data_IF_144257393021
#
_entry.id   IF_144257393021
#
_cell.length_a   1.000
_cell.length_b   1.000
_cell.length_c   1.000
_cell.angle_alpha   90.00
_cell.angle_beta   90.00
_cell.angle_gamma   90.00
#
_symmetry.space_group_name_H-M   'P 1'
#
loop_
_entity.id
_entity.type
_entity.pdbx_description
1 polymer ?
#
# COMPACT_ATOMS: atom_id res chain seq x y z
N UNK A 1 -1.81 -26.37 12.11
CA UNK A 1 -0.77 -25.85 11.74
C UNK A 1 -0.96 -24.44 12.58
N UNK A 2 0.25 -23.52 12.19
CA UNK A 2 0.38 -22.27 12.97
C UNK A 2 -0.09 -21.63 11.71
N UNK A 3 -1.26 -20.26 11.42
CA UNK A 3 -1.81 -19.45 10.10
C UNK A 3 -0.27 -18.92 9.77
N UNK A 4 -0.38 -18.77 8.04
CA UNK A 4 0.57 -18.08 7.40
C UNK A 4 0.18 -16.92 7.51
N UNK A 5 0.98 -16.10 7.52
CA UNK A 5 0.53 -14.10 7.99
C UNK A 5 1.48 -13.68 6.70
N UNK A 6 1.22 -13.40 5.94
CA UNK A 6 1.81 -12.33 4.38
C UNK A 6 1.42 -10.95 5.53
N UNK A 7 2.76 -10.17 5.25
CA UNK A 7 2.51 -8.53 5.57
C UNK A 7 3.05 -8.07 4.13
N UNK A 8 2.49 -6.57 4.34
CA UNK A 8 2.49 -5.91 2.88
C UNK A 8 2.21 -4.65 3.55
N UNK A 9 3.52 -3.87 2.69
CA UNK A 9 3.82 -2.36 3.20
C UNK A 9 3.49 -1.32 2.23
N UNK A 10 3.21 -0.24 2.36
CA UNK A 10 3.12 1.20 1.14
C UNK A 10 2.36 2.22 1.43
N UNK A 11 2.50 3.29 0.54
CA UNK A 11 1.66 4.15 0.91
C UNK A 11 0.54 4.22 0.59
N UNK A 12 0.07 3.54 0.14
CA UNK A 12 -1.88 3.09 -0.64
C UNK A 12 -2.43 4.18 -0.84
N UNK A 13 -1.88 5.44 -1.46
CA UNK A 13 -2.43 6.58 -1.49
C UNK A 13 -3.44 6.78 -2.95
N UNK A 14 -4.81 7.25 -3.24
CA UNK A 14 -5.55 7.32 -3.80
C UNK A 14 -6.02 5.79 -3.98
N UNK A 15 -6.11 4.99 -2.87
CA UNK A 15 -6.69 3.68 -3.22
C UNK A 15 -7.44 3.30 -4.38
N UNK A 16 -7.27 2.12 -5.02
CA UNK A 16 -7.65 1.84 -6.78
C UNK A 16 -7.38 0.58 -7.15
N UNK A 17 -7.89 0.10 -7.79
CA UNK A 17 -7.96 -1.61 -7.78
C UNK A 17 -6.97 -2.05 -8.46
N UNK A 18 -5.60 -1.25 -8.94
CA UNK A 18 -4.31 -2.32 -8.65
C UNK A 18 -3.70 -2.59 -6.89
N UNK A 19 -4.34 -1.56 -6.21
CA UNK A 19 -3.52 -1.83 -5.00
C UNK A 19 -4.57 -3.08 -4.36
N UNK A 20 -5.75 -3.25 -4.79
CA UNK A 20 -7.01 -4.08 -4.11
C UNK A 20 -6.48 -5.44 -4.78
N UNK A 21 -5.87 -5.65 -6.80
CA UNK A 21 -5.56 -6.90 -6.78
C UNK A 21 -3.89 -6.99 -6.11
N UNK A 22 -2.89 -5.81 -6.05
CA UNK A 22 -2.12 -6.54 -5.10
C UNK A 22 -2.45 -7.35 -4.11
N UNK A 23 -3.20 -6.96 -2.69
CA UNK A 23 -3.88 -7.28 -1.98
C UNK A 23 -4.39 -8.72 -1.98
N UNK A 24 -4.96 -8.65 -3.04
CA UNK A 24 -5.64 -10.61 -3.62
C UNK A 24 -4.45 -10.76 -3.79
N UNK A 25 -3.41 -10.78 -4.90
CA UNK A 25 -2.55 -11.94 -4.65
C UNK A 25 -1.19 -12.28 -3.27
N UNK A 26 -1.38 -10.96 -2.74
CA UNK A 26 -0.86 -11.42 -1.59
C UNK A 26 -0.86 -12.05 -0.65
N UNK A 27 -2.51 -12.18 -0.53
CA UNK A 27 -3.45 -12.69 0.73
C UNK A 27 -3.38 -14.00 0.12
N UNK A 28 -3.24 -14.38 -1.17
CA UNK A 28 -3.05 -16.07 -1.56
C UNK A 28 -1.35 -16.87 -1.56
N UNK A 29 -0.39 -15.77 -1.05
CA UNK A 29 0.61 -16.23 -0.52
C UNK A 29 0.31 -16.75 1.21
N UNK A 30 -0.61 -16.71 1.58
CA UNK A 30 -0.68 -16.92 2.76
C UNK A 30 -2.60 -17.49 3.73
N UNK A 31 -1.99 -17.74 4.70
CA UNK A 31 -3.38 -17.61 5.04
C UNK A 31 -4.42 -16.36 5.52
N UNK A 32 -3.59 -15.30 6.17
CA UNK A 32 -3.69 -13.56 6.27
C UNK A 32 -2.62 -12.51 5.92
N UNK A 33 -3.51 -11.54 5.89
CA UNK A 33 -2.90 -10.76 4.93
C UNK A 33 -2.57 -9.21 6.33
N UNK A 34 -1.90 -8.82 7.18
CA UNK A 34 -1.51 -8.05 7.33
C UNK A 34 -0.84 -6.87 6.56
N UNK A 35 -1.36 -5.38 6.70
CA UNK A 35 -0.67 -4.20 6.12
C UNK A 35 -0.63 -3.18 6.68
N UNK A 36 0.78 -2.78 6.43
CA UNK A 36 1.12 -1.29 6.84
C UNK A 36 0.93 0.03 6.31
N UNK A 37 1.06 0.85 6.49
CA UNK A 37 0.72 2.14 6.22
C UNK A 37 2.31 2.89 6.34
N UNK A 38 3.28 3.64 5.49
CA UNK A 38 3.79 4.26 5.59
C UNK A 38 3.28 5.84 5.98
N UNK A 39 3.92 6.26 6.90
CA UNK A 39 3.42 8.42 7.51
C UNK A 39 3.19 8.88 5.68
N UNK A 40 2.89 10.45 6.46
CA UNK A 40 2.67 10.87 5.38
C UNK A 40 4.11 11.53 5.01
N UNK A 41 5.14 11.78 6.64
CA UNK A 41 6.10 11.94 6.25
C UNK A 41 7.50 11.30 5.35
N UNK A 42 7.37 9.93 5.99
CA UNK A 42 8.15 9.16 5.34
C UNK A 42 8.02 8.81 3.92
N UNK A 43 6.78 8.85 3.50
CA UNK A 43 5.94 8.96 2.22
C UNK A 43 7.22 9.82 1.58
N UNK A 44 6.86 11.18 2.08
CA UNK A 44 7.33 12.74 0.95
C UNK A 44 8.71 12.45 1.30
N UNK A 45 9.83 11.96 1.93
CA UNK A 45 10.99 11.53 1.94
C UNK A 45 11.88 11.01 0.66
N UNK A 46 10.81 10.23 -0.16
CA UNK A 46 11.17 9.51 -1.13
C UNK A 46 9.90 9.78 -2.04
N UNK A 47 8.63 10.46 -2.11
CA UNK A 47 8.16 10.35 -3.20
C UNK A 47 7.50 11.73 -3.16
N UNK A 48 6.37 12.40 -4.31
CA UNK A 48 5.44 13.17 -3.55
C UNK A 48 4.87 12.96 -2.56
N UNK A 49 4.19 13.70 -1.66
CA UNK A 49 4.21 14.21 -0.57
C UNK A 49 2.26 13.53 -1.00
N UNK A 50 1.58 12.14 0.00
CA UNK A 50 0.45 11.97 -0.42
C UNK A 50 -0.77 12.60 -0.51
N UNK A 51 -1.55 12.18 -1.54
CA UNK A 51 -2.91 13.27 -1.38
C UNK A 51 -4.05 13.10 -0.24
N UNK A 52 -4.33 12.12 -0.41
CA UNK A 52 -4.55 11.51 0.96
C UNK A 52 -3.88 11.40 2.43
N UNK A 53 -4.51 11.78 3.43
CA UNK A 53 -3.67 11.77 4.94
C UNK A 53 -3.90 10.18 5.75
N UNK A 54 -2.88 10.38 6.35
CA UNK A 54 -2.32 8.68 7.22
C UNK A 54 -3.78 7.90 7.14
N UNK A 55 -4.28 9.01 7.90
CA UNK A 55 -6.00 8.22 8.59
C UNK A 55 -6.73 8.01 7.61
N UNK A 56 -6.92 8.83 6.40
CA UNK A 56 -7.95 8.71 5.00
C UNK A 56 -7.66 7.61 4.53
N UNK A 57 -6.35 7.17 4.26
CA UNK A 57 -5.52 6.11 3.62
C UNK A 57 -5.91 5.16 4.51
N UNK A 58 -5.27 4.76 6.07
CA UNK A 58 -5.61 3.51 6.74
C UNK A 58 -7.40 2.94 7.18
N UNK A 59 -8.03 4.20 6.56
CA UNK A 59 -10.04 3.64 6.80
C UNK A 59 -10.39 3.27 5.73
N UNK A 60 -9.93 3.53 4.16
CA UNK A 60 -9.90 2.95 3.07
C UNK A 60 -9.28 1.33 3.02
N UNK A 61 -7.80 1.12 3.80
CA UNK A 61 -6.96 -0.16 3.14
C UNK A 61 -7.90 -1.15 4.05
N UNK A 62 -8.43 -0.26 5.48
CA UNK A 62 -9.17 -1.32 6.50
C UNK A 62 -10.71 -2.33 5.86
N UNK A 63 -11.07 -1.11 4.90
CA UNK A 63 -11.80 -1.55 4.27
C UNK A 63 -12.08 -2.09 2.75
N UNK A 64 -10.60 -2.95 2.99
CA UNK A 64 -10.23 -3.89 1.73
C UNK A 64 -10.87 -5.37 2.13
N UNK A 65 -11.37 -5.87 1.69
CA UNK A 65 -12.00 -7.49 1.48
C UNK A 65 -10.45 -8.62 1.70
N UNK A 66 -9.75 -7.81 1.32
CA UNK A 66 -8.15 -8.79 1.14
C UNK A 66 -6.98 -8.69 2.24
N UNK A 67 -7.70 -7.35 3.07
CA UNK A 67 -6.86 -7.52 4.15
C UNK A 67 -7.61 -7.81 5.92
N UNK A 68 -6.59 -8.95 6.35
CA UNK A 68 -7.14 -9.74 7.09
C UNK A 68 -7.05 -8.58 8.89
N UNK A 69 -6.16 -7.64 8.41
CA UNK A 69 -5.27 -6.88 9.58
C UNK A 69 -4.52 -5.37 9.47
N UNK A 70 -4.77 -4.23 9.91
CA UNK A 70 -4.02 -3.56 9.40
C UNK A 70 -3.10 -2.88 10.41
N UNK A 71 -1.83 -2.30 10.41
CA UNK A 71 -1.20 -2.13 11.11
C UNK A 71 -2.17 -0.22 11.74
N UNK A 72 -2.08 0.03 12.72
CA UNK A 72 -2.50 1.16 13.80
C UNK A 72 -1.52 2.62 13.65
N UNK A 73 -0.10 1.98 13.54
CA UNK A 73 0.94 2.82 13.72
C UNK A 73 1.58 3.03 12.33
N UNK A 74 2.14 4.14 12.06
CA UNK A 74 3.10 3.98 11.02
C UNK A 74 4.18 2.69 10.63
N UNK A 75 4.11 2.07 9.40
CA UNK A 75 5.38 1.32 9.05
C UNK A 75 6.52 1.43 9.02
N UNK A 76 7.55 1.17 9.61
CA UNK A 76 8.87 1.78 9.12
C UNK A 76 9.52 1.73 7.96
N UNK A 77 10.44 2.61 7.79
CA UNK A 77 11.01 2.72 6.42
C UNK A 77 11.63 1.75 6.05
N UNK A 78 12.05 0.73 7.02
CA UNK A 78 12.85 -0.80 6.23
C UNK A 78 12.21 -2.05 6.95
N UNK A 79 11.88 -2.93 6.37
CA UNK A 79 10.97 -4.00 6.72
C UNK A 79 12.15 -4.74 7.16
N UNK A 80 12.30 -4.96 8.74
CA UNK A 80 13.54 -6.24 9.47
C UNK A 80 12.72 -7.78 9.62
N UNK A 81 13.48 -8.40 10.10
CA UNK A 81 13.51 -9.58 10.37
C UNK A 81 12.61 -9.53 11.68
N UNK A 82 13.16 -8.79 12.69
CA UNK A 82 12.72 -8.55 13.82
C UNK A 82 11.57 -7.46 14.19
N UNK A 83 10.89 -6.45 13.07
CA UNK A 83 9.72 -6.21 12.90
C UNK A 83 9.15 -6.75 12.65
N UNK A 84 8.92 -7.99 11.41
CA UNK A 84 8.22 -9.20 11.09
C UNK A 84 7.64 -9.82 12.64
N UNK A 85 8.47 -10.37 12.88
CA UNK A 85 8.92 -11.55 14.29
C UNK A 85 7.89 -10.41 15.14
N UNK A 86 7.94 -9.06 15.61
CA UNK A 86 6.89 -8.38 16.34
C UNK A 86 5.37 -8.26 16.28
N UNK A 87 5.60 -8.19 14.54
CA UNK A 87 3.90 -8.13 14.13
C UNK A 87 3.32 -9.52 13.98
N UNK A 88 4.03 -10.57 14.17
CA UNK A 88 3.20 -11.85 13.60
C UNK A 88 3.34 -12.12 12.29
N UNK A 89 4.56 -11.83 11.81
CA UNK A 89 4.36 -12.51 10.20
C UNK A 89 5.71 -12.92 9.48
N UNK A 90 4.98 -14.14 8.21
CA UNK A 90 6.42 -14.76 8.37
C UNK A 90 6.71 -14.34 7.49
N UNK A 91 6.33 -13.37 6.55
CA UNK A 91 7.24 -12.97 5.33
C UNK A 91 6.51 -11.91 5.03
N UNK A 92 7.47 -10.87 4.34
CA UNK A 92 6.89 -9.29 3.36
C UNK A 92 6.52 -10.05 2.24
N UNK A 93 5.80 -9.18 1.52
CA UNK A 93 5.15 -9.35 0.09
C UNK A 93 5.74 -8.19 -1.02
N UNK A 94 6.40 -7.96 -1.38
CA UNK A 94 6.13 -6.40 -2.37
C UNK A 94 6.07 -6.39 -3.96
N UNK A 95 5.58 -5.63 -4.64
CA UNK A 95 5.84 -6.10 -6.16
C UNK A 95 6.63 -5.57 -7.02
N UNK A 96 7.30 -6.61 -8.24
CA UNK A 96 8.28 -6.52 -8.96
C UNK A 96 8.32 -5.32 -9.61
N UNK A 97 8.15 -3.99 -9.16
CA UNK A 97 8.58 -2.59 -9.33
C UNK A 97 9.81 -2.27 -9.11
N UNK A 98 9.98 -2.51 -7.88
CA UNK A 98 11.68 -2.49 -7.51
C UNK A 98 12.78 -3.24 -7.94
N UNK A 99 14.01 -2.31 -8.56
CA UNK A 99 15.31 -3.24 -8.96
C UNK A 99 15.80 -3.40 -7.67
N UNK A 100 16.60 -4.53 -8.02
CA UNK A 100 17.58 -5.27 -6.74
C UNK A 100 18.14 -4.97 -5.98
N UNK A 101 18.68 -3.08 -6.21
CA UNK A 101 19.59 -2.51 -5.63
C UNK A 101 18.39 -1.71 -4.16
N UNK A 102 17.43 -1.30 -4.80
CA UNK A 102 16.33 -1.06 -4.06
C UNK A 102 15.49 -1.86 -2.83
N UNK A 103 15.09 -3.06 -3.51
CA UNK A 103 14.65 -4.43 -3.08
C UNK A 103 16.05 -4.75 -1.44
N UNK A 104 17.18 -4.42 -1.75
CA UNK A 104 18.21 -4.87 -0.82
C UNK A 104 18.57 -3.42 -0.02
N UNK A 105 17.83 -2.19 -0.25
CA UNK A 105 17.98 -1.50 0.65
C UNK A 105 16.63 -1.24 1.49
N UNK A 106 15.43 -1.76 1.35
CA UNK A 106 14.31 -1.82 2.25
C UNK A 106 14.02 -2.72 2.66
N UNK A 107 14.63 -4.02 1.62
CA UNK A 107 14.30 -5.74 2.55
C UNK A 107 15.55 -6.63 2.54
N UNK A 108 16.90 -5.88 2.36
CA UNK A 108 17.94 -6.43 2.41
C UNK A 108 18.35 -7.57 3.72
N UNK A 109 17.85 -7.22 5.02
CA UNK A 109 17.39 -8.23 5.95
C UNK A 109 16.48 -9.39 5.82
N UNK A 110 15.40 -9.36 5.24
CA UNK A 110 14.69 -10.42 4.62
C UNK A 110 15.38 -11.59 3.56
N UNK A 111 15.85 -10.66 2.22
CA UNK A 111 16.44 -11.23 1.24
C UNK A 111 17.14 -12.22 1.39
N UNK A 112 18.11 -12.62 2.33
CA UNK A 112 19.05 -14.20 2.83
C UNK A 112 17.59 -14.98 3.86
N UNK A 113 17.10 -14.59 4.41
CA UNK A 113 16.14 -15.28 5.36
C UNK A 113 14.97 -15.44 4.73
N UNK A 114 15.27 -15.42 3.30
CA UNK A 114 13.64 -16.02 2.35
C UNK A 114 12.37 -15.72 2.95
N UNK A 115 12.66 -14.25 3.01
CA UNK A 115 11.37 -14.12 3.85
C UNK A 115 10.86 -12.31 3.12
N UNK A 116 11.42 -12.20 1.73
CA UNK A 116 10.52 -11.67 1.21
C UNK A 116 10.02 -12.55 -0.40
N UNK A 117 8.58 -11.99 -0.83
CA UNK A 117 8.04 -12.64 -1.74
C UNK A 117 8.03 -11.66 -2.64
N UNK A 118 8.40 -11.49 -3.77
CA UNK A 118 7.42 -10.31 -5.25
C UNK A 118 6.97 -11.13 -6.09
N UNK A 119 5.67 -10.42 -5.72
CA UNK A 119 4.23 -10.80 -6.87
C UNK A 119 4.82 -10.01 -7.83
N UNK A 120 4.08 -10.25 -8.95
CA UNK A 120 4.09 -9.75 -10.48
C UNK A 120 3.00 -8.35 -10.44
N UNK A 121 3.56 -7.29 -10.60
CA UNK A 121 2.84 -5.66 -10.58
C UNK A 121 1.75 -6.46 -11.76
N UNK A 122 0.49 -5.79 -11.81
CA UNK A 122 -0.72 -5.73 -12.69
C UNK A 122 -0.88 -4.44 -13.04
N UNK A 123 -0.33 -3.83 -14.16
CA UNK A 123 -0.76 -3.02 -14.77
C UNK A 123 -2.07 -2.56 -14.62
N UNK A 124 -3.22 -2.27 -14.01
CA UNK A 124 -4.51 -1.87 -13.72
C UNK A 124 -4.83 -0.32 -14.07
N UNK A 125 -3.95 0.27 -12.95
CA UNK A 125 -4.11 1.39 -12.53
C UNK A 125 -3.29 1.72 -11.48
N UNK A 126 -2.68 3.24 -12.02
CA UNK A 126 -1.43 3.96 -10.95
C UNK A 126 -2.35 5.17 -10.16
N UNK A 127 -1.94 6.04 -9.12
CA UNK A 127 -2.35 6.79 -8.78
C UNK A 127 -1.74 7.91 -9.30
N UNK A 128 -0.46 7.65 -9.87
CA UNK A 128 0.08 8.62 -10.78
C UNK A 128 -1.43 8.59 -12.08
N UNK A 129 -1.62 7.75 -12.95
CA UNK A 129 -2.89 7.71 -13.83
C UNK A 129 -4.37 8.69 -13.36
N UNK A 130 -4.22 8.79 -11.80
CA UNK A 130 -5.41 9.54 -11.39
C UNK A 130 -5.38 10.52 -11.23
N UNK A 131 -4.09 11.04 -10.95
CA UNK A 131 -3.67 12.34 -10.72
C UNK A 131 -3.95 13.18 -12.05
N UNK A 132 -3.34 12.04 -12.98
CA UNK A 132 -2.95 13.09 -14.48
C UNK A 132 -4.38 13.21 -14.98
N UNK A 133 -5.46 11.99 -14.89
CA UNK A 133 -6.61 12.62 -15.27
C UNK A 133 -7.41 13.74 -14.39
N UNK A 134 -7.06 13.89 -13.49
CA UNK A 134 -7.12 14.80 -12.42
C UNK A 134 -7.10 16.17 -13.10
N UNK A 135 -5.28 16.26 -13.27
CA UNK A 135 -5.07 17.84 -13.81
C UNK A 135 -5.61 17.76 -15.14
N UNK A 136 -5.68 16.54 -15.90
CA UNK A 136 -6.07 17.06 -17.54
C UNK A 136 -7.38 17.75 -17.49
N UNK A 137 -8.66 16.97 -16.54
CA UNK A 137 -9.83 17.47 -16.69
C UNK A 137 -10.13 18.69 -16.39
N UNK A 138 -9.06 18.86 -14.78
CA UNK A 138 -9.60 20.04 -14.61
C UNK A 138 -8.64 21.52 -15.62
N UNK A 139 -7.60 20.82 -16.07
CA UNK A 139 -7.51 22.11 -17.10
C UNK A 139 -7.90 22.77 -18.65
N UNK A 140 -8.79 21.27 -18.96
CA UNK A 140 -9.86 21.29 -20.14
C UNK A 140 -11.27 21.65 -19.03
N UNK A 141 -11.36 22.11 -18.27
CA UNK A 141 -13.12 22.45 -17.77
C UNK A 141 -13.88 21.70 -17.64
N UNK A 142 -13.78 20.25 -17.79
CA UNK A 142 -14.56 18.89 -17.79
C UNK A 142 -14.83 18.01 -16.39
N UNK A 143 -14.08 19.15 -15.55
CA UNK A 143 -13.80 18.18 -13.74
C UNK A 143 -14.67 19.71 -13.42
N UNK A 144 -15.75 19.51 -12.95
CA UNK A 144 -16.68 20.00 -11.94
C UNK A 144 -16.66 19.72 -10.53
N UNK A 145 -16.50 20.29 -9.58
CA UNK A 145 -16.83 20.18 -8.37
C UNK A 145 -17.98 20.60 -8.18
N UNK A 146 -18.95 19.79 -8.66
CA UNK A 146 -20.39 20.22 -8.25
C UNK A 146 -20.36 20.00 -6.93
N UNK A 147 -20.38 20.76 -6.18
CA UNK A 147 -20.97 21.15 -4.77
C UNK A 147 -22.71 21.11 -4.61
N UNK A 148 -23.12 19.77 -4.91
CA UNK A 148 -24.09 19.60 -4.06
C UNK A 148 -24.56 19.65 -2.99
N UNK A 149 -25.02 20.97 -2.48
CA UNK A 149 -25.52 21.13 -1.29
C UNK A 149 -26.51 19.90 -1.09
N UNK A 150 -26.30 19.16 -0.23
CA UNK A 150 -27.23 18.34 0.73
C UNK A 150 -27.96 19.39 1.50
N UNK A 151 -29.18 19.65 1.35
CA UNK A 151 -30.03 20.36 1.91
C UNK A 151 -30.73 19.17 2.69
N UNK A 152 -29.99 18.72 4.27
CA UNK A 152 -30.79 17.75 5.02
C UNK A 152 -31.98 18.77 5.83
N UNK A 153 -32.97 18.03 5.03
CA UNK A 153 -34.41 18.53 5.53
C UNK A 153 -34.69 17.89 7.20
#
# INVERSE_FOLDING_TARGET
MSEVWVYAEGVWDLFHAGHVEFFRQARLLGDRLVVGLMSDADAASYKPSPIMAFAERLAVVRACRHVDRVLEEPAPLQTTRAFLDSIGADFCCHGDDMDEAELARWYGDLMPAGRLRVVRYTPLISSRTIIERVVTRAHEGTLRPEVTKITRS
#
